data_IF_298442658625
#
_entry.id   IF_298442658625
#
_cell.length_a   1.000
_cell.length_b   1.000
_cell.length_c   1.000
_cell.angle_alpha   90.00
_cell.angle_beta   90.00
_cell.angle_gamma   90.00
#
_symmetry.space_group_name_H-M   'P 1'
#
loop_
_entity.id
_entity.type
_entity.pdbx_description
1 polymer ?
#
# COMPACT_ATOMS: atom_id res chain seq x y z
N UNK A 1 -4.96 27.07 2.39
CA UNK A 1 -4.83 26.94 0.94
C UNK A 1 -4.45 27.87 0.06
N UNK A 2 -2.80 27.73 -0.36
CA UNK A 2 -2.86 28.76 -1.19
C UNK A 2 -3.09 29.24 -2.39
N UNK A 3 -4.02 28.52 -3.04
CA UNK A 3 -4.90 28.58 -4.02
C UNK A 3 -6.34 28.10 -3.81
N UNK A 4 -7.14 28.74 -4.65
CA UNK A 4 -8.55 28.81 -4.97
C UNK A 4 -9.24 27.55 -5.40
N UNK A 5 -9.77 26.64 -4.66
CA UNK A 5 -10.26 24.95 -4.62
C UNK A 5 -11.84 25.43 -5.21
N UNK A 6 -12.45 24.70 -6.57
CA UNK A 6 -13.91 24.64 -6.35
C UNK A 6 -14.07 23.52 -5.75
N UNK A 7 -15.03 23.82 -4.90
CA UNK A 7 -15.57 22.95 -4.11
C UNK A 7 -17.40 22.46 -4.41
N UNK A 8 -17.35 21.11 -4.28
CA UNK A 8 -18.54 20.60 -4.95
C UNK A 8 -18.81 19.05 -4.65
N UNK A 9 -20.20 18.68 -4.48
CA UNK A 9 -20.44 17.48 -4.79
C UNK A 9 -19.45 16.21 -6.21
N UNK A 10 -19.18 17.13 -6.56
CA UNK A 10 -18.70 16.55 -7.88
C UNK A 10 -17.22 16.40 -8.04
N UNK A 11 -16.67 17.24 -7.32
CA UNK A 11 -14.92 16.50 -7.22
C UNK A 11 -14.86 15.68 -5.72
N UNK A 12 -15.73 16.17 -4.94
CA UNK A 12 -15.81 14.90 -3.72
C UNK A 12 -15.59 13.56 -4.17
N UNK A 13 -17.24 13.75 -4.92
CA UNK A 13 -17.10 11.88 -5.64
C UNK A 13 -16.19 11.53 -6.68
N UNK A 14 -15.76 12.67 -7.52
CA UNK A 14 -14.38 12.16 -8.21
C UNK A 14 -13.40 11.75 -7.28
N UNK A 15 -12.59 12.03 -6.01
CA UNK A 15 -12.18 11.81 -5.30
C UNK A 15 -12.58 10.40 -4.80
N UNK A 16 -13.37 10.34 -4.35
CA UNK A 16 -14.43 8.78 -3.75
C UNK A 16 -13.95 7.84 -4.63
N UNK A 17 -14.36 8.66 -6.11
CA UNK A 17 -14.27 6.64 -7.13
C UNK A 17 -12.74 6.78 -7.77
N UNK A 18 -11.76 7.80 -7.85
CA UNK A 18 -10.34 7.52 -7.81
C UNK A 18 -9.89 7.03 -7.10
N UNK A 19 -10.06 7.13 -5.75
CA UNK A 19 -8.79 7.33 -4.87
C UNK A 19 -9.80 5.82 -3.74
N UNK A 20 -10.88 6.73 -2.96
CA UNK A 20 -10.91 5.55 -1.62
C UNK A 20 -11.58 4.23 -2.25
N UNK A 21 -12.24 3.95 -3.44
CA UNK A 21 -12.75 3.44 -4.00
C UNK A 21 -11.54 1.73 -4.75
N UNK A 22 -10.26 2.41 -4.85
CA UNK A 22 -9.68 1.81 -5.01
C UNK A 22 -8.90 0.93 -4.17
N UNK A 23 -8.27 2.13 -2.91
CA UNK A 23 -7.85 1.65 -1.69
C UNK A 23 -8.60 0.91 -0.95
N UNK A 24 -9.89 1.08 -1.01
CA UNK A 24 -10.88 0.01 -0.37
C UNK A 24 -10.98 -1.13 -0.88
N UNK A 25 -11.41 -1.11 -2.18
CA UNK A 25 -11.09 -2.28 -3.38
C UNK A 25 -9.77 -3.33 -2.64
N UNK A 26 -8.41 -2.95 -2.14
CA UNK A 26 -7.30 -3.24 -2.32
C UNK A 26 -7.52 -3.93 -0.99
N UNK A 27 -7.71 -3.17 0.62
CA UNK A 27 -8.04 -3.68 1.58
C UNK A 27 -8.80 -4.89 1.54
N UNK A 28 -9.98 -4.88 1.04
CA UNK A 28 -11.03 -5.83 0.71
C UNK A 28 -10.85 -6.95 0.04
N UNK A 29 -9.55 -7.20 -0.81
CA UNK A 29 -9.34 -8.31 -1.73
C UNK A 29 -8.81 -8.75 -0.73
N UNK A 30 -7.41 -7.72 0.32
CA UNK A 30 -6.94 -8.99 0.81
C UNK A 30 -7.52 -9.62 2.25
N UNK A 31 -8.25 -8.68 3.05
CA UNK A 31 -8.98 -9.27 3.86
C UNK A 31 -9.43 -10.80 3.32
N UNK A 32 -10.07 -10.32 2.50
CA UNK A 32 -11.48 -11.90 2.42
C UNK A 32 -10.57 -13.08 1.88
N UNK A 33 -9.61 -12.90 0.83
CA UNK A 33 -8.43 -14.05 1.03
C UNK A 33 -7.89 -14.23 2.35
N UNK A 34 -6.90 -13.47 2.80
CA UNK A 34 -6.19 -13.70 3.72
C UNK A 34 -7.19 -14.80 4.93
N UNK A 35 -8.48 -14.12 5.42
CA UNK A 35 -9.84 -15.15 6.14
C UNK A 35 -9.50 -16.35 5.74
N UNK A 36 -9.61 -16.46 4.15
CA UNK A 36 -10.17 -17.83 3.50
C UNK A 36 -8.81 -18.93 3.76
N UNK A 37 -7.71 -17.83 3.77
CA UNK A 37 -6.03 -18.93 3.84
C UNK A 37 -5.87 -18.80 5.34
N UNK A 38 -6.29 -18.15 6.17
CA UNK A 38 -5.97 -18.47 7.63
C UNK A 38 -4.58 -17.28 7.62
N UNK A 39 -4.22 -16.47 7.00
CA UNK A 39 -3.03 -15.92 7.03
C UNK A 39 -2.76 -15.37 8.80
N UNK A 40 -2.03 -15.32 9.26
CA UNK A 40 -1.29 -15.16 10.47
C UNK A 40 -0.25 -14.16 10.24
N UNK A 41 -0.15 -12.70 10.42
CA UNK A 41 0.69 -11.92 9.93
C UNK A 41 1.67 -11.99 11.44
N UNK A 42 1.86 -12.23 12.64
CA UNK A 42 1.90 -12.70 13.81
C UNK A 42 3.32 -13.70 13.72
N UNK A 43 2.49 -14.82 12.70
CA UNK A 43 3.67 -15.94 12.67
C UNK A 43 5.24 -16.28 12.30
N UNK A 44 6.00 -15.99 12.72
CA UNK A 44 7.07 -15.51 12.73
C UNK A 44 8.06 -16.91 11.49
N UNK A 45 7.58 -17.70 11.59
CA UNK A 45 7.66 -18.87 10.97
C UNK A 45 7.52 -19.32 9.71
N UNK A 46 6.41 -18.36 9.01
CA UNK A 46 5.82 -17.95 7.78
C UNK A 46 6.45 -16.84 7.01
N UNK A 47 7.23 -16.04 7.38
CA UNK A 47 7.87 -14.96 7.73
C UNK A 47 9.09 -14.77 6.29
N UNK A 48 8.96 -14.50 5.20
CA UNK A 48 9.68 -14.66 4.18
C UNK A 48 10.29 -13.17 4.31
N UNK A 49 12.09 -12.91 3.83
CA UNK A 49 12.63 -11.47 4.04
C UNK A 49 12.76 -11.38 2.61
N UNK A 50 12.02 -9.95 2.38
CA UNK A 50 12.34 -9.36 1.64
C UNK A 50 12.77 -9.58 0.18
N UNK A 51 14.34 -9.75 0.65
CA UNK A 51 15.46 -10.26 -0.70
C UNK A 51 15.29 -11.37 -1.01
N UNK A 52 14.73 -12.44 -0.14
CA UNK A 52 14.28 -13.76 -1.08
C UNK A 52 12.44 -13.57 -1.98
N UNK A 53 12.29 -12.67 -1.56
CA UNK A 53 10.32 -12.77 -1.87
C UNK A 53 10.56 -12.28 -3.85
N UNK A 54 9.71 -12.63 -4.26
CA UNK A 54 10.25 -11.92 -5.84
C UNK A 54 10.01 -11.09 -6.43
N UNK A 55 10.41 -10.16 -7.47
CA UNK A 55 10.89 -9.70 -7.89
C UNK A 55 9.86 -8.23 -7.87
N UNK A 56 8.73 -8.56 -8.09
CA UNK A 56 7.10 -7.99 -8.11
C UNK A 56 6.85 -7.08 -6.36
N UNK A 57 7.37 -8.67 -5.53
CA UNK A 57 7.19 -8.12 -4.02
C UNK A 57 8.42 -6.85 -3.26
N UNK A 58 9.57 -7.18 -3.60
CA UNK A 58 10.47 -6.58 -3.85
C UNK A 58 10.70 -5.12 -4.51
N UNK A 59 10.07 -4.85 -5.16
CA UNK A 59 10.08 -3.93 -6.41
C UNK A 59 8.69 -2.98 -5.27
N UNK A 60 7.74 -3.73 -5.04
CA UNK A 60 6.88 -3.10 -4.29
C UNK A 60 6.97 -2.56 -2.98
N UNK A 61 7.34 -3.23 -2.45
CA UNK A 61 8.05 -3.11 -1.13
C UNK A 61 9.60 -1.72 -1.25
N UNK A 62 10.07 -1.91 -2.49
CA UNK A 62 11.14 -0.92 -2.31
C UNK A 62 10.35 0.68 -2.78
N UNK A 63 9.39 0.33 -3.64
CA UNK A 63 8.31 1.82 -3.60
C UNK A 63 7.89 2.27 -2.27
N UNK A 64 7.29 0.94 -1.67
CA UNK A 64 6.48 1.24 -0.18
C UNK A 64 7.66 2.49 0.70
N UNK A 65 8.65 2.57 0.86
CA UNK A 65 9.95 3.04 1.50
C UNK A 65 9.97 4.45 0.65
N UNK A 66 10.39 4.49 -0.65
CA UNK A 66 10.53 5.68 -1.49
C UNK A 66 9.72 6.41 -1.25
N UNK A 67 8.04 5.57 -1.26
CA UNK A 67 6.62 6.78 -0.86
C UNK A 67 7.03 7.34 0.69
N UNK A 68 7.13 6.46 1.42
CA UNK A 68 7.12 6.82 3.21
C UNK A 68 8.03 8.10 2.89
N UNK A 69 9.57 7.99 2.28
CA UNK A 69 10.43 9.27 2.48
C UNK A 69 9.42 10.13 2.04
N UNK A 70 8.98 10.48 0.43
CA UNK A 70 8.07 11.22 0.18
C UNK A 70 7.31 12.41 1.09
N UNK A 71 6.55 11.13 1.46
CA UNK A 71 5.05 11.50 2.50
C UNK A 71 5.47 12.51 3.50
N UNK A 72 6.65 11.76 4.31
CA UNK A 72 6.84 12.43 5.27
C UNK A 72 7.53 13.64 5.12
N UNK A 73 8.70 13.94 3.83
CA UNK A 73 9.40 15.05 3.43
C UNK A 73 7.95 15.92 3.23
N UNK A 74 7.04 15.67 2.78
CA UNK A 74 6.19 16.56 1.91
C UNK A 74 5.49 17.46 3.18
N UNK A 75 5.04 16.58 4.21
CA UNK A 75 4.73 17.35 5.73
C UNK A 75 5.59 17.90 6.35
N UNK A 76 7.07 17.56 6.44
CA UNK A 76 7.47 18.33 6.92
C UNK A 76 7.83 19.98 6.55
N UNK A 77 8.25 19.41 5.03
CA UNK A 77 7.88 20.84 4.35
C UNK A 77 6.91 21.60 3.54
N UNK A 78 5.88 21.47 4.87
CA UNK A 78 4.51 21.86 4.88
C UNK A 78 4.08 21.87 3.38
N UNK A 79 4.10 21.20 2.65
CA UNK A 79 3.47 20.61 1.50
C UNK A 79 2.39 19.43 1.48
N UNK A 80 1.53 19.08 2.22
CA UNK A 80 0.52 18.03 2.21
C UNK A 80 0.24 17.60 0.73
N UNK A 81 -0.42 18.26 -0.15
CA UNK A 81 -1.07 18.06 -1.41
C UNK A 81 0.01 17.02 -2.15
N UNK A 82 1.62 17.74 -1.84
CA UNK A 82 2.12 16.51 -2.70
C UNK A 82 2.68 15.22 -1.63
N UNK A 83 2.04 14.76 -0.51
CA UNK A 83 2.31 13.75 -0.17
C UNK A 83 0.97 12.70 -0.57
N UNK A 84 -0.43 13.72 -0.32
CA UNK A 84 -1.56 13.25 -0.67
C UNK A 84 -1.62 12.30 -2.44
N UNK A 85 -1.04 13.25 -3.38
CA UNK A 85 -0.98 12.97 -4.34
C UNK A 85 0.42 11.77 -4.61
N UNK A 86 0.86 11.50 -3.92
CA UNK A 86 2.38 11.05 -4.00
C UNK A 86 1.68 9.39 -3.41
N UNK A 87 0.66 9.29 -2.61
CA UNK A 87 0.33 7.99 -2.11
C UNK A 87 -0.97 7.76 -3.21
N UNK A 88 -1.68 8.69 -3.50
CA UNK A 88 -2.79 8.16 -4.37
C UNK A 88 -2.09 7.66 -5.25
N UNK A 89 -1.25 7.85 -6.39
CA UNK A 89 -0.44 7.42 -7.69
C UNK A 89 0.10 6.06 -6.81
N UNK A 90 0.50 6.03 -6.07
CA UNK A 90 0.94 4.50 -5.37
C UNK A 90 -0.06 3.70 -5.56
N UNK A 91 -1.25 3.88 -4.80
CA UNK A 91 -2.30 2.93 -4.34
C UNK A 91 -2.84 2.89 -5.35
N UNK A 92 -3.46 3.79 -6.41
CA UNK A 92 -4.14 3.35 -7.60
C UNK A 92 -3.40 2.52 -9.07
N UNK A 93 -2.09 3.45 -8.86
CA UNK A 93 -1.18 2.87 -10.20
C UNK A 93 -0.16 1.14 -9.83
N UNK A 94 0.37 1.68 -8.76
CA UNK A 94 1.36 0.51 -8.42
C UNK A 94 1.14 -0.80 -7.70
N UNK A 95 -0.06 -0.28 -6.66
CA UNK A 95 -0.95 -1.73 -5.61
C UNK A 95 -1.66 -1.88 -6.48
N UNK A 96 -2.83 -1.31 -6.71
CA UNK A 96 -4.04 -1.91 -7.24
C UNK A 96 -3.84 -2.02 -8.66
N UNK A 97 -3.56 -1.51 -9.66
CA UNK A 97 -3.41 -1.53 -11.08
C UNK A 97 -2.75 -1.98 -11.57
N UNK A 98 -1.12 -2.42 -10.94
CA UNK A 98 -0.13 -3.28 -11.35
C UNK A 98 -0.22 -4.60 -10.40
N UNK A 99 0.73 -4.18 -9.11
CA UNK A 99 0.89 -5.76 -8.08
C UNK A 99 -0.26 -6.59 -8.09
N UNK A 100 -1.30 -6.14 -7.30
CA UNK A 100 -2.53 -6.75 -7.03
C UNK A 100 -3.18 -7.36 -8.29
N UNK A 101 -3.17 -7.05 -9.33
CA UNK A 101 -3.59 -7.02 -10.65
C UNK A 101 -2.99 -8.49 -11.23
N UNK A 102 -1.32 -8.13 -11.04
CA UNK A 102 -0.64 -9.01 -11.57
C UNK A 102 -0.27 -10.32 -10.82
N UNK A 103 -0.51 -10.22 -9.11
CA UNK A 103 0.09 -11.69 -8.45
C UNK A 103 -1.89 -12.02 -8.00
N UNK A 104 -2.55 -11.74 -8.61
CA UNK A 104 -4.10 -12.59 -7.99
C UNK A 104 -3.93 -13.66 -8.49
N UNK A 105 -3.28 -14.25 -9.31
CA UNK A 105 -3.23 -15.53 -9.02
C UNK A 105 -2.70 -16.42 -7.98
N UNK A 106 -1.17 -15.65 -7.44
CA UNK A 106 -0.93 -16.44 -6.17
C UNK A 106 -1.50 -15.90 -4.85
N UNK A 107 -2.66 -15.30 -4.81
CA UNK A 107 -3.75 -15.13 -3.82
C UNK A 107 -4.74 -16.78 -4.07
N UNK A 108 -4.73 -16.91 -5.44
CA UNK A 108 -6.19 -17.94 -5.67
C UNK A 108 -5.26 -19.59 -5.60
N UNK A 109 -4.27 -19.73 -5.72
CA UNK A 109 -3.54 -20.93 -5.61
C UNK A 109 -3.97 -21.70 -4.03
N UNK A 110 -4.50 -22.98 -4.67
CA UNK A 110 -4.87 -23.81 -3.46
C UNK A 110 -3.83 -24.60 -2.58
N UNK A 111 -2.67 -24.41 -2.84
CA UNK A 111 -1.39 -24.80 -2.32
C UNK A 111 -0.64 -23.79 -1.41
N UNK A 112 -0.55 -24.45 -0.15
CA UNK A 112 0.28 -23.14 1.03
C UNK A 112 1.73 -23.16 0.29
N UNK A 113 2.03 -22.53 -0.66
CA UNK A 113 3.78 -22.18 -0.74
C UNK A 113 4.20 -21.37 -0.39
N UNK A 114 5.48 -21.02 -0.09
CA UNK A 114 6.30 -20.01 0.64
C UNK A 114 6.06 -18.74 -0.78
N UNK A 115 5.97 -18.73 -2.13
CA UNK A 115 5.29 -17.93 -2.69
C UNK A 115 4.04 -17.10 -2.45
N UNK A 116 3.16 -17.73 -2.05
CA UNK A 116 1.66 -17.31 -1.79
C UNK A 116 2.16 -16.73 -0.26
N UNK A 117 3.01 -17.12 0.66
CA UNK A 117 3.38 -15.86 1.88
C UNK A 117 3.68 -15.14 1.62
N UNK A 118 5.18 -15.33 0.23
CA UNK A 118 5.21 -14.03 0.57
C UNK A 118 4.37 -12.74 -0.06
N UNK A 119 3.18 -13.17 -1.21
CA UNK A 119 2.66 -12.56 -1.41
C UNK A 119 1.61 -11.79 -0.60
N UNK A 120 1.44 -12.44 0.41
CA UNK A 120 0.96 -12.07 1.93
C UNK A 120 1.40 -11.04 2.61
N UNK A 121 2.26 -11.45 3.02
CA UNK A 121 3.17 -10.23 4.09
C UNK A 121 3.78 -9.43 3.19
N UNK A 122 3.64 -9.41 1.67
CA UNK A 122 4.13 -8.14 0.92
C UNK A 122 3.24 -7.26 1.14
N UNK A 123 1.35 -7.84 0.91
CA UNK A 123 0.65 -6.60 0.74
C UNK A 123 0.14 -6.41 1.74
N UNK A 124 -0.14 -7.20 3.17
CA UNK A 124 0.24 -6.95 4.18
C UNK A 124 0.70 -5.71 5.07
N UNK A 125 2.27 -6.12 4.72
CA UNK A 125 2.99 -4.98 4.87
C UNK A 125 2.94 -3.29 4.30
N UNK A 126 2.51 -3.38 2.67
CA UNK A 126 1.96 -2.24 2.42
C UNK A 126 0.51 -1.85 2.74
N UNK A 127 -0.37 -2.45 3.15
CA UNK A 127 -1.41 -2.13 3.63
C UNK A 127 -1.76 -1.16 5.61
N UNK A 128 -0.70 -2.38 5.82
CA UNK A 128 -0.49 -1.84 7.29
C UNK A 128 0.24 -0.28 7.41
N UNK A 129 1.57 0.05 6.37
CA UNK A 129 2.06 1.02 6.38
C UNK A 129 1.43 2.56 5.95
N UNK A 130 0.10 1.51 4.62
CA UNK A 130 -0.77 2.19 4.57
C UNK A 130 -1.51 3.17 5.27
N UNK A 131 -2.13 2.77 6.41
CA UNK A 131 -2.65 3.17 7.34
C UNK A 131 -2.11 4.23 8.27
N UNK A 132 -0.97 3.91 8.45
CA UNK A 132 0.10 4.99 9.15
C UNK A 132 0.15 6.13 8.38
N UNK A 133 0.65 6.14 6.82
CA UNK A 133 0.66 7.27 6.06
C UNK A 133 -0.24 8.39 5.60
N UNK A 134 -1.85 7.39 5.93
CA UNK A 134 -2.84 8.05 5.64
C UNK A 134 -3.92 8.81 6.86
N UNK A 135 -3.38 8.21 8.08
CA UNK A 135 -3.64 8.81 9.31
C UNK A 135 -4.24 10.46 9.40
N UNK A 136 -2.91 11.11 9.03
CA UNK A 136 -3.08 12.43 8.72
C UNK A 136 -4.09 13.28 7.82
N UNK A 137 -4.52 12.50 6.93
CA UNK A 137 -5.14 12.67 5.97
C UNK A 137 -6.90 12.49 5.59
N UNK A 138 -6.71 10.51 6.07
CA UNK A 138 -8.25 10.14 5.84
C UNK A 138 -8.26 9.33 6.80
N UNK A 139 -8.17 10.11 8.76
CA UNK A 139 -8.11 9.42 10.13
C UNK A 139 -9.12 8.45 10.37
N UNK A 140 -10.56 7.99 9.85
CA UNK A 140 -11.22 7.43 9.75
C UNK A 140 -11.25 6.19 8.96
N UNK A 141 -10.49 6.34 7.94
CA UNK A 141 -10.36 5.00 6.98
C UNK A 141 -9.25 4.40 7.53
N UNK A 142 -8.19 4.81 7.85
CA UNK A 142 -6.47 4.65 8.16
C UNK A 142 -6.92 3.95 9.45
N UNK A 143 -8.25 4.63 10.61
CA UNK A 143 -8.32 3.74 11.98
C UNK A 143 -9.10 2.33 11.85
N UNK A 144 -9.90 2.79 10.45
CA UNK A 144 -11.00 1.25 10.49
C UNK A 144 -10.02 0.35 9.56
N UNK A 145 -8.95 0.41 8.94
CA UNK A 145 -8.09 -0.63 8.25
C UNK A 145 -7.50 -1.20 9.37
N UNK A 146 -6.66 -0.27 10.15
CA UNK A 146 -5.38 -0.49 11.12
C UNK A 146 -6.00 -1.55 12.24
N UNK A 147 -7.55 -1.17 12.78
CA UNK A 147 -8.10 -2.11 13.60
C UNK A 147 -8.58 -3.31 12.99
N UNK A 148 -8.89 -3.87 11.86
CA UNK A 148 -8.79 -4.94 11.39
C UNK A 148 -7.23 -5.95 10.95
N UNK A 149 -6.31 -4.73 10.79
CA UNK A 149 -5.22 -4.98 9.99
C UNK A 149 -4.32 -5.89 11.30
N UNK A 150 -4.32 -5.13 12.07
CA UNK A 150 -3.08 -5.34 13.77
C UNK A 150 -4.45 -5.68 14.37
N UNK A 151 -4.71 -4.57 15.40
CA UNK A 151 -5.84 -4.83 16.35
C UNK A 151 -6.18 -6.11 16.59
N UNK A 152 -6.83 -6.32 15.60
CA UNK A 152 -7.77 -7.48 15.69
C UNK A 152 -6.95 -8.65 15.60
N UNK A 153 -5.62 -8.82 15.37
CA UNK A 153 -4.74 -10.21 15.11
C UNK A 153 -3.65 -10.02 15.85
N UNK A 154 -3.44 -8.95 16.72
CA UNK A 154 -1.85 -8.66 17.68
C UNK A 154 -2.64 -7.82 18.93
N UNK A 155 -3.01 -8.25 20.41
CA UNK A 155 -3.90 -7.57 21.36
C UNK A 155 -2.75 -7.04 22.38
N UNK A 156 -1.62 -6.73 21.75
CA UNK A 156 -0.30 -5.88 22.22
C UNK A 156 -0.01 -4.51 21.01
N UNK A 157 -0.58 -4.44 20.34
CA UNK A 157 -0.22 -3.27 19.64
C UNK A 157 -1.18 -2.15 20.31
N UNK A 158 -0.49 -1.50 19.45
CA UNK A 158 -1.98 0.26 20.17
C UNK A 158 -2.84 0.03 19.60
N UNK A 159 -4.05 0.48 20.35
CA UNK A 159 -5.24 0.43 19.97
C UNK A 159 -5.56 1.53 18.73
N UNK A 160 -4.75 2.22 18.50
CA UNK A 160 -5.35 3.07 17.35
C UNK A 160 -4.15 3.52 16.92
N UNK A 161 -4.32 3.43 15.53
CA UNK A 161 -3.06 4.29 14.11
C UNK A 161 -2.94 5.54 14.53
N UNK A 162 -3.25 5.84 15.54
CA UNK A 162 -3.16 7.85 16.04
C UNK A 162 -2.49 8.02 16.67
N UNK A 163 -2.47 6.28 17.72
CA UNK A 163 -1.26 6.39 18.66
C UNK A 163 0.13 5.47 18.41
N UNK A 164 0.63 5.30 17.20
CA UNK A 164 1.42 4.95 16.90
C UNK A 164 2.70 6.17 16.13
N UNK A 165 4.27 5.31 16.51
CA UNK A 165 4.86 6.44 15.50
C UNK A 165 4.12 6.60 13.69
N UNK A 166 5.00 7.72 13.68
CA UNK A 166 4.75 8.21 11.80
C UNK A 166 5.93 7.34 11.25
N UNK A 167 4.97 6.02 10.03
CA UNK A 167 6.03 5.34 9.25
C UNK A 167 6.93 5.62 8.94
N UNK A 168 8.27 4.78 9.23
CA UNK A 168 9.89 5.28 8.99
C UNK A 168 10.03 4.45 7.54
N UNK A 169 11.04 5.06 6.33
CA UNK A 169 11.78 4.57 5.36
C UNK A 169 12.85 3.55 5.48
N UNK A 170 12.82 2.37 5.48
CA UNK A 170 14.04 1.95 5.45
C UNK A 170 14.92 2.20 4.07
N UNK A 171 16.02 2.18 4.21
CA UNK A 171 16.96 2.58 2.71
C UNK A 171 17.27 1.52 2.41
N UNK A 172 17.56 0.30 3.37
CA UNK A 172 17.90 -1.05 2.80
C UNK A 172 17.35 -1.74 1.94
N UNK A 173 15.67 -1.25 2.13
CA UNK A 173 15.14 -2.23 1.21
C UNK A 173 14.93 -1.41 -0.10
N UNK A 174 15.34 -0.30 -0.53
CA UNK A 174 15.35 0.83 -1.50
C UNK A 174 16.02 -0.14 -2.78
N UNK A 175 15.49 -0.77 -3.48
CA UNK A 175 16.00 -0.56 -5.31
C UNK A 175 16.03 0.02 -5.71
N UNK A 176 16.95 0.91 -6.03
CA UNK A 176 16.89 1.80 -7.32
C UNK A 176 16.82 1.53 -8.68
N UNK A 177 17.63 0.43 -8.59
CA UNK A 177 18.30 -0.11 -9.83
C UNK A 177 16.45 -1.01 -10.71
N UNK A 178 15.84 -1.80 -9.62
CA UNK A 178 14.57 -2.33 -10.15
C UNK A 178 13.40 -1.32 -9.88
N UNK A 179 13.36 -0.45 -9.48
CA UNK A 179 12.44 0.77 -9.32
C UNK A 179 12.57 1.54 -10.68
N UNK A 180 13.79 1.74 -11.28
CA UNK A 180 14.22 2.14 -13.14
C UNK A 180 13.61 1.46 -13.67
N UNK A 181 14.00 0.47 -13.20
CA UNK A 181 13.54 -0.88 -14.41
C UNK A 181 12.23 -1.17 -14.92
N UNK A 182 11.72 -1.19 -13.43
CA UNK A 182 9.88 -1.28 -13.38
C UNK A 182 9.33 -0.21 -13.90
N UNK A 183 9.43 1.34 -13.43
CA UNK A 183 9.02 2.39 -14.08
C UNK A 183 9.48 2.37 -15.85
N UNK A 184 10.19 1.86 -16.61
CA UNK A 184 10.22 1.40 -17.89
C UNK A 184 9.33 0.40 -18.58
N UNK A 185 9.16 -0.32 -17.78
CA UNK A 185 8.43 -1.39 -18.04
C UNK A 185 6.92 -0.99 -17.79
N UNK A 186 6.39 -0.13 -17.29
CA UNK A 186 5.14 0.52 -16.45
C UNK A 186 4.29 1.77 -17.60
N UNK A 187 5.96 2.47 -17.76
CA UNK A 187 5.19 3.50 -19.01
C UNK A 187 5.43 2.63 -20.47
N UNK A 188 6.09 1.62 -20.83
CA UNK A 188 6.05 0.70 -22.24
C UNK A 188 4.20 0.43 -21.89
N UNK A 189 3.82 0.10 -21.18
CA UNK A 189 2.54 -1.20 -20.67
C UNK A 189 1.51 0.03 -21.01
N UNK A 190 1.61 1.30 -20.19
CA UNK A 190 1.22 2.63 -20.47
C UNK A 190 0.54 2.81 -21.48
N UNK A 191 2.11 3.21 -22.57
CA UNK A 191 1.72 3.85 -23.91
C UNK A 191 1.07 2.78 -24.74
N UNK A 192 0.84 1.37 -24.78
CA UNK A 192 0.25 0.07 -25.13
C UNK A 192 -1.14 -0.09 -25.13
N UNK A 193 -1.24 0.59 -23.80
CA UNK A 193 -2.80 1.11 -23.19
C UNK A 193 -3.90 2.05 -23.80
N UNK A 194 -2.96 3.14 -24.24
CA UNK A 194 -3.71 4.02 -24.83
C UNK A 194 -3.56 4.32 -26.46
N UNK A 195 -3.09 3.26 -26.99
CA UNK A 195 -3.06 3.06 -28.09
C UNK A 195 -4.28 1.96 -28.87
#
# INVERSE_FOLDING_TARGET
>A
PSQNLNFGYHSTDEVRRQFILPLWNSYSFFVTYAKLDGFDPTDSSTRIPVIERSLLDRWIISRLNQLTDTVRSSIESWDPPAGAKAIEEFVVEELSNWYIRRNRRRFWKSESDADKAAAYHTLYECLVTLTGLLAPFTPFVAEEMYRNLVVAIDETAAPSVHLTDYPTSNASLIDEKLSSDMAAVLEVVRLGRSA
#
